data_IF_217841519499
#
_entry.id   IF_217841519499
#
_cell.length_a   1.000
_cell.length_b   1.000
_cell.length_c   1.000
_cell.angle_alpha   90.00
_cell.angle_beta   90.00
_cell.angle_gamma   90.00
#
_symmetry.space_group_name_H-M   'P 1'
#
loop_
_entity.id
_entity.type
_entity.pdbx_description
1 polymer ?
#
# COMPACT_ATOMS: atom_id res chain seq x y z
N UNK A 1 -1.51 -13.82 -16.31
CA UNK A 1 -2.03 -15.16 -15.10
C UNK A 1 -1.19 -16.06 -14.97
N UNK A 2 0.11 -16.02 -14.17
CA UNK A 2 0.49 -17.79 -14.56
C UNK A 2 0.40 -18.67 -13.21
N UNK A 3 -0.21 -19.44 -14.07
CA UNK A 3 -0.98 -20.48 -12.73
C UNK A 3 0.43 -21.60 -12.44
N UNK A 4 1.52 -21.36 -13.37
CA UNK A 4 2.30 -22.80 -12.63
C UNK A 4 2.94 -22.01 -11.56
N UNK A 5 3.46 -20.54 -10.96
CA UNK A 5 3.70 -20.38 -10.06
C UNK A 5 3.12 -20.96 -8.62
N UNK A 6 1.68 -20.37 -8.49
CA UNK A 6 0.81 -20.88 -7.29
C UNK A 6 1.00 -22.15 -7.15
N UNK A 7 1.03 -23.06 -8.09
CA UNK A 7 1.19 -24.67 -7.97
C UNK A 7 2.25 -24.82 -7.98
N UNK A 8 3.55 -24.28 -8.07
CA UNK A 8 4.84 -24.93 -7.63
C UNK A 8 5.24 -24.05 -6.21
N UNK A 9 4.57 -23.29 -6.07
CA UNK A 9 4.46 -23.14 -4.44
C UNK A 9 3.69 -24.16 -3.63
N UNK A 10 2.97 -24.28 -3.56
CA UNK A 10 2.53 -25.29 -3.27
C UNK A 10 2.87 -27.16 -3.42
N UNK A 11 3.18 -27.19 -4.26
CA UNK A 11 3.84 -28.41 -4.48
C UNK A 11 5.14 -28.83 -4.51
N UNK A 12 6.21 -27.44 -3.79
CA UNK A 12 7.38 -27.82 -3.22
C UNK A 12 8.46 -27.88 -4.23
N UNK A 13 8.34 -27.25 -5.07
CA UNK A 13 9.33 -27.60 -6.17
C UNK A 13 10.08 -26.15 -6.93
N UNK A 14 9.75 -24.83 -6.24
CA UNK A 14 10.55 -23.62 -6.00
C UNK A 14 11.95 -24.10 -5.49
N UNK A 15 12.70 -23.38 -5.90
CA UNK A 15 14.35 -23.16 -5.36
C UNK A 15 14.06 -22.84 -3.85
N UNK A 16 15.18 -23.26 -2.80
CA UNK A 16 15.03 -23.17 -1.72
C UNK A 16 15.00 -21.68 -1.52
N UNK A 17 15.66 -21.32 -1.94
CA UNK A 17 15.74 -19.58 -1.44
C UNK A 17 14.49 -18.74 -2.22
N UNK A 18 13.84 -18.77 -3.39
CA UNK A 18 12.40 -18.23 -3.70
C UNK A 18 11.09 -18.94 -2.78
N UNK A 19 11.73 -19.66 -2.19
CA UNK A 19 10.10 -19.91 -1.01
C UNK A 19 10.85 -19.16 0.27
N UNK A 20 12.12 -19.27 0.81
CA UNK A 20 11.89 -18.66 2.14
C UNK A 20 11.56 -17.09 1.60
N UNK A 21 11.79 -16.33 0.81
CA UNK A 21 11.97 -15.27 -0.06
C UNK A 21 10.69 -14.96 0.29
N UNK A 22 9.59 -15.66 -0.29
CA UNK A 22 8.05 -15.97 -0.49
C UNK A 22 7.33 -15.72 1.06
N UNK A 23 8.02 -16.85 1.66
CA UNK A 23 7.45 -16.99 3.10
C UNK A 23 7.66 -15.51 4.02
N UNK A 24 9.00 -15.00 3.96
CA UNK A 24 9.28 -13.89 4.26
C UNK A 24 8.89 -12.81 4.16
N UNK A 25 8.55 -12.28 2.68
CA UNK A 25 7.18 -11.73 1.97
C UNK A 25 5.52 -11.71 2.75
N UNK A 26 5.57 -12.82 2.88
CA UNK A 26 4.04 -13.21 3.36
C UNK A 26 4.17 -12.75 4.57
N UNK A 27 4.92 -13.07 5.90
CA UNK A 27 4.97 -12.95 6.95
C UNK A 27 5.08 -11.43 7.52
N UNK A 28 5.82 -10.70 6.80
CA UNK A 28 6.30 -9.21 6.45
C UNK A 28 4.39 -8.32 6.12
N UNK A 29 3.87 -8.83 5.29
CA UNK A 29 2.89 -8.63 4.58
C UNK A 29 1.52 -8.72 5.97
N UNK A 30 1.44 -9.27 6.07
CA UNK A 30 0.71 -9.94 7.47
C UNK A 30 1.16 -9.03 8.53
N UNK A 31 2.41 -7.96 9.10
CA UNK A 31 2.54 -7.39 9.65
C UNK A 31 2.57 -5.73 9.18
N UNK A 32 1.69 -5.86 8.10
CA UNK A 32 1.70 -4.52 7.50
C UNK A 32 -0.05 -4.55 7.18
N UNK A 33 -0.50 -5.80 7.26
CA UNK A 33 -1.89 -5.52 7.29
C UNK A 33 -2.33 -5.63 8.56
N UNK A 34 -1.71 -5.93 9.90
CA UNK A 34 -2.24 -5.61 10.94
C UNK A 34 -2.16 -3.87 11.42
N UNK A 35 -1.51 -3.51 10.75
CA UNK A 35 -1.45 -2.17 10.72
C UNK A 35 -3.03 -0.82 10.26
N UNK A 36 -3.38 -1.62 9.43
CA UNK A 36 -4.56 -1.35 9.08
C UNK A 36 -5.44 -0.97 9.89
N UNK A 37 -6.30 0.52 9.77
CA UNK A 37 -7.50 1.12 10.97
C UNK A 37 -8.35 -0.50 11.18
N UNK A 38 -8.18 -0.81 12.19
CA UNK A 38 -9.51 -1.64 12.57
C UNK A 38 -10.84 -1.67 12.72
N UNK A 39 -11.85 -2.23 12.57
CA UNK A 39 -13.43 -2.04 12.30
C UNK A 39 -13.76 -1.08 13.11
N UNK A 40 -13.49 -1.15 14.31
CA UNK A 40 -13.91 -0.71 15.72
C UNK A 40 -13.24 0.74 15.68
N UNK A 41 -12.38 1.23 14.73
CA UNK A 41 -11.51 2.02 14.65
C UNK A 41 -12.25 2.72 13.68
N UNK A 42 -12.50 2.14 12.45
CA UNK A 42 -13.12 3.12 11.30
C UNK A 42 -14.53 3.53 11.85
N UNK A 43 -15.85 3.42 12.53
CA UNK A 43 -16.58 3.32 12.87
C UNK A 43 -16.21 4.80 13.49
N UNK A 44 -15.42 5.11 14.20
CA UNK A 44 -15.15 6.16 15.46
C UNK A 44 -14.96 7.55 14.27
N UNK A 45 -13.90 6.75 12.79
CA UNK A 45 -13.55 7.49 11.98
C UNK A 45 -14.72 8.15 11.28
N UNK A 46 -15.79 7.63 10.93
CA UNK A 46 -17.58 7.62 9.96
C UNK A 46 -17.67 9.00 10.65
N UNK A 47 -17.73 9.13 12.02
CA UNK A 47 -18.16 9.91 13.12
C UNK A 47 -17.59 11.42 13.42
N UNK A 48 -16.25 11.61 12.92
CA UNK A 48 -15.26 12.71 13.20
C UNK A 48 -15.28 13.21 11.73
N UNK A 49 -15.03 14.72 12.24
CA UNK A 49 -14.39 16.39 11.15
C UNK A 49 -13.13 15.73 10.22
N UNK A 50 -13.10 16.34 8.99
CA UNK A 50 -11.84 16.00 8.37
C UNK A 50 -10.05 16.24 9.12
N UNK A 51 -10.79 17.25 10.05
CA UNK A 51 -9.93 17.63 11.11
C UNK A 51 -9.38 16.61 12.33
N UNK A 52 -10.38 16.18 12.86
CA UNK A 52 -10.74 15.38 14.11
C UNK A 52 -9.55 14.07 13.31
N UNK A 53 -9.86 13.52 11.85
CA UNK A 53 -9.46 12.31 11.55
C UNK A 53 -8.11 12.72 10.93
N UNK A 54 -7.59 13.91 10.67
CA UNK A 54 -6.34 14.64 10.39
C UNK A 54 -5.49 14.33 11.35
N UNK A 55 -5.88 14.48 12.80
CA UNK A 55 -5.13 14.65 14.38
C UNK A 55 -5.28 13.36 14.82
N UNK A 56 -6.29 12.95 14.18
CA UNK A 56 -5.90 11.17 15.09
C UNK A 56 -5.16 9.97 13.69
N UNK A 57 -5.06 10.64 12.72
CA UNK A 57 -4.12 9.72 11.84
C UNK A 57 -2.51 9.96 12.19
N UNK A 58 -2.28 11.45 12.58
CA UNK A 58 -0.97 12.41 12.91
C UNK A 58 -0.81 11.75 14.52
N UNK A 59 -1.65 11.07 15.01
CA UNK A 59 -1.05 10.42 16.21
C UNK A 59 -0.59 9.15 16.01
N UNK A 60 -0.80 8.32 14.90
CA UNK A 60 -0.96 7.07 14.34
C UNK A 60 0.64 7.01 13.24
N UNK A 61 0.57 6.22 12.51
CA UNK A 61 1.53 5.94 11.55
C UNK A 61 2.13 6.45 10.16
N UNK A 62 0.76 7.73 9.97
CA UNK A 62 0.89 8.49 9.23
C UNK A 62 1.82 10.31 9.42
N UNK A 63 2.05 10.07 10.55
CA UNK A 63 2.73 11.26 11.09
C UNK A 63 3.64 11.68 10.38
N UNK A 64 4.41 11.05 9.46
CA UNK A 64 5.43 11.39 8.55
C UNK A 64 4.98 12.79 7.61
N UNK A 65 4.01 11.91 7.00
CA UNK A 65 3.05 12.10 5.96
C UNK A 65 2.39 13.63 5.35
N UNK A 66 2.12 13.32 6.75
CA UNK A 66 1.08 14.57 7.58
C UNK A 66 2.57 16.01 7.97
N UNK A 67 3.24 16.14 8.56
CA UNK A 67 4.73 16.53 8.81
C UNK A 67 4.69 16.84 7.29
N UNK A 68 4.92 16.82 6.29
CA UNK A 68 5.20 16.89 4.97
C UNK A 68 4.76 17.55 4.16
N UNK A 69 3.16 17.79 4.27
CA UNK A 69 2.34 18.22 3.34
C UNK A 69 2.18 19.82 3.25
N UNK A 70 2.38 20.18 4.91
CA UNK A 70 2.99 21.61 5.35
C UNK A 70 1.41 22.33 5.03
N UNK A 71 1.35 23.73 5.50
CA UNK A 71 0.34 24.77 6.18
C UNK A 71 -0.74 24.90 4.87
N UNK A 72 0.18 25.05 3.60
CA UNK A 72 -0.91 25.59 2.83
C UNK A 72 -1.96 24.85 1.96
N UNK A 73 -1.98 23.60 2.22
CA UNK A 73 -3.39 23.07 1.01
C UNK A 73 -4.56 23.48 1.99
N UNK A 74 -5.56 23.16 1.17
CA UNK A 74 -6.82 22.99 1.68
C UNK A 74 -6.65 21.35 2.22
N UNK A 75 -7.98 21.29 3.48
CA UNK A 75 -7.93 20.43 4.82
C UNK A 75 -7.94 19.21 3.97
N UNK A 76 -8.57 18.56 3.00
CA UNK A 76 -9.54 17.54 1.99
C UNK A 76 -8.24 17.12 1.38
N UNK A 77 -7.58 18.32 0.36
CA UNK A 77 -6.66 17.94 -0.62
C UNK A 77 -5.14 17.42 0.45
N UNK A 78 -4.86 18.13 1.59
CA UNK A 78 -3.89 17.29 2.70
C UNK A 78 -4.14 16.26 2.20
N UNK A 79 -5.44 15.67 3.37
CA UNK A 79 -5.63 14.44 3.51
C UNK A 79 -5.57 13.01 2.34
N UNK A 80 -5.74 13.80 1.15
CA UNK A 80 -6.04 13.21 0.30
C UNK A 80 -4.38 12.67 -0.08
N UNK A 81 -3.43 13.76 -0.53
CA UNK A 81 -2.63 13.44 -0.43
C UNK A 81 -1.04 12.65 0.23
N UNK A 82 -1.55 12.98 1.91
CA UNK A 82 -1.22 12.22 2.77
C UNK A 82 -1.73 10.48 2.81
N UNK A 83 -2.37 10.66 2.60
CA UNK A 83 -3.04 8.77 2.42
C UNK A 83 -2.95 8.34 0.90
N UNK A 84 -2.42 8.89 0.03
CA UNK A 84 -2.16 8.63 -1.63
C UNK A 84 -0.63 8.04 -1.56
N UNK A 85 0.62 9.18 -0.25
CA UNK A 85 2.01 9.22 -0.14
C UNK A 85 1.95 7.59 0.83
N UNK A 86 1.10 7.54 1.54
CA UNK A 86 1.37 6.50 2.46
C UNK A 86 0.87 5.16 1.90
N UNK A 87 0.17 5.61 1.38
CA UNK A 87 -0.56 4.26 0.32
C UNK A 87 0.72 4.09 -0.45
N UNK A 88 1.76 4.34 -1.32
CA UNK A 88 2.31 3.95 -1.82
C UNK A 88 3.86 4.43 -1.81
N UNK A 89 4.40 4.77 -0.62
CA UNK A 89 5.32 4.14 0.03
C UNK A 89 5.14 2.68 0.45
N UNK A 90 3.97 2.24 1.33
CA UNK A 90 3.61 0.70 1.82
C UNK A 90 3.44 -0.12 0.80
N UNK A 91 3.03 0.27 -0.44
CA UNK A 91 3.18 -0.44 -1.50
C UNK A 91 4.87 -0.24 -2.12
N UNK A 92 5.55 0.27 -1.89
CA UNK A 92 6.90 0.65 -2.66
C UNK A 92 7.66 -0.22 -1.52
N UNK A 93 7.40 -0.27 -0.31
CA UNK A 93 7.65 -0.92 1.09
C UNK A 93 7.62 -2.68 0.06
N UNK A 94 6.40 -2.90 -0.02
CA UNK A 94 6.15 -4.22 -0.06
C UNK A 94 7.03 -4.98 -1.08
N UNK A 95 6.97 -4.14 -2.12
CA UNK A 95 7.84 -4.79 -3.59
C UNK A 95 9.07 -5.09 -3.25
N UNK A 96 9.79 -4.27 -2.64
CA UNK A 96 11.35 -4.38 -1.84
C UNK A 96 11.68 -5.57 -1.82
N UNK A 97 11.06 -6.82 -0.85
CA UNK A 97 10.90 -7.74 0.11
C UNK A 97 10.08 -8.87 -0.81
N UNK A 98 9.20 -8.44 -1.97
CA UNK A 98 8.70 -9.64 -2.84
C UNK A 98 9.40 -9.89 -4.00
N UNK A 99 9.88 -11.34 -4.60
CA UNK A 99 10.48 -11.80 -5.57
C UNK A 99 9.44 -11.09 -6.76
N UNK A 100 10.20 -10.98 -7.67
CA UNK A 100 10.16 -10.32 -9.14
C UNK A 100 8.93 -11.18 -9.76
N UNK A 101 9.52 -12.50 -9.35
CA UNK A 101 8.39 -13.25 -10.27
C UNK A 101 7.19 -13.86 -9.15
N UNK A 102 6.48 -12.90 -8.51
CA UNK A 102 5.52 -13.20 -7.42
C UNK A 102 4.60 -12.59 -8.78
N UNK A 103 2.89 -12.93 -8.20
CA UNK A 103 2.29 -12.66 -9.27
C UNK A 103 1.72 -11.17 -8.71
N UNK A 104 1.83 -10.80 -7.53
CA UNK A 104 2.17 -9.06 -6.75
C UNK A 104 2.53 -7.95 -7.96
N UNK A 105 4.11 -8.05 -8.26
CA UNK A 105 4.18 -7.15 -9.40
C UNK A 105 3.17 -6.77 -10.53
N UNK A 106 2.66 -7.98 -11.19
CA UNK A 106 1.82 -8.21 -12.09
C UNK A 106 0.60 -7.33 -12.08
N UNK A 107 0.28 -7.54 -10.62
CA UNK A 107 -1.15 -6.78 -9.94
C UNK A 107 -0.64 -4.78 -9.65
N UNK A 108 0.66 -4.76 -9.25
CA UNK A 108 0.78 -3.30 -9.56
C UNK A 108 1.28 -2.91 -10.63
N UNK A 109 1.60 -3.66 -10.93
CA UNK A 109 1.90 -2.89 -12.76
C UNK A 109 0.90 -2.46 -13.55
N UNK A 110 -0.58 -3.21 -12.91
CA UNK A 110 -1.80 -2.99 -13.76
C UNK A 110 -2.21 -1.55 -13.18
N UNK A 111 -1.83 -1.02 -12.17
CA UNK A 111 -1.76 0.35 -11.56
C UNK A 111 -1.61 1.69 -12.06
N UNK A 112 -0.10 1.31 -12.52
CA UNK A 112 1.40 1.89 -13.28
C UNK A 112 0.44 2.05 -14.09
N UNK A 113 0.45 1.44 -15.19
CA UNK A 113 -0.57 1.34 -16.65
C UNK A 113 -1.46 2.30 -16.74
N UNK A 114 -2.57 2.15 -15.20
CA UNK A 114 -3.39 3.07 -15.50
C UNK A 114 -3.29 4.69 -15.32
N UNK A 115 -2.02 5.20 -14.25
CA UNK A 115 -1.85 6.11 -13.82
C UNK A 115 -1.63 6.68 -15.10
N UNK A 116 -0.32 6.05 -15.38
CA UNK A 116 0.42 6.55 -17.14
C UNK A 116 -1.05 6.62 -18.37
N UNK A 117 -1.51 5.85 -18.15
CA UNK A 117 -2.98 6.30 -19.11
C UNK A 117 -3.86 7.71 -19.07
N UNK A 118 -4.06 8.36 -17.67
CA UNK A 118 -4.21 8.81 -16.81
C UNK A 118 -3.65 9.84 -17.48
N UNK A 119 -2.55 9.93 -17.12
CA UNK A 119 -1.44 11.15 -17.10
C UNK A 119 -1.57 11.47 -19.07
N UNK A 120 -1.37 10.41 -19.72
CA UNK A 120 -1.34 11.08 -21.04
C UNK A 120 -2.66 11.39 -20.97
N UNK A 121 -3.81 10.99 -20.99
CA UNK A 121 -4.86 11.55 -21.18
C UNK A 121 -5.37 13.08 -21.02
N UNK A 122 -4.89 13.38 -19.92
CA UNK A 122 -4.83 14.60 -18.96
C UNK A 122 -3.80 15.88 -19.86
N UNK A 123 -3.47 15.22 -20.88
CA UNK A 123 -2.62 15.96 -21.13
C UNK A 123 -2.96 16.69 -23.05
N UNK A 124 -4.58 15.73 -23.42
CA UNK A 124 -4.49 16.00 -24.40
C UNK A 124 -5.89 16.81 -24.55
#
# INVERSE_FOLDING_TARGET
MNANYILKVKSGTLESGDRTSYFYASTRSMAMISKLVAETEYAKLMKMDTNEIMRYLGEGEYKKEIDAVGIKATKIDTLERVLNENFANSVNKLLRFTPPSSPVWAYVMRYDIANVKTIIRSKT
#
